data_IF_245759633799
#
_entry.id   IF_245759633799
#
_cell.length_a   1.000
_cell.length_b   1.000
_cell.length_c   1.000
_cell.angle_alpha   90.00
_cell.angle_beta   90.00
_cell.angle_gamma   90.00
#
_symmetry.space_group_name_H-M   'P 1'
#
loop_
_entity.id
_entity.type
_entity.pdbx_description
1 polymer ?
#
# COMPACT_ATOMS: atom_id res chain seq x y z
N UNK A 1 -8.81 -5.12 -39.79
CA UNK A 1 -10.00 -6.92 -39.80
C UNK A 1 -8.48 -7.47 -38.79
N UNK A 2 -9.03 -8.00 -37.63
CA UNK A 2 -9.31 -8.78 -36.90
C UNK A 2 -9.48 -8.59 -35.43
N UNK A 3 -10.29 -8.68 -35.12
CA UNK A 3 -10.48 -9.15 -33.60
C UNK A 3 -9.64 -10.74 -33.09
N UNK A 4 -9.29 -10.28 -32.04
CA UNK A 4 -9.31 -11.44 -30.60
C UNK A 4 -9.54 -10.84 -29.59
N UNK A 5 -11.06 -10.90 -29.34
CA UNK A 5 -11.39 -11.21 -27.93
C UNK A 5 -11.22 -12.75 -27.54
N UNK A 6 -10.79 -12.45 -26.17
CA UNK A 6 -11.26 -13.77 -25.32
C UNK A 6 -10.19 -13.03 -24.00
N UNK A 7 -10.41 -13.44 -23.00
CA UNK A 7 -11.76 -14.37 -22.16
C UNK A 7 -11.93 -13.86 -20.73
N UNK A 8 -13.27 -13.52 -20.65
CA UNK A 8 -13.88 -13.91 -18.85
C UNK A 8 -13.05 -14.29 -18.03
N UNK A 9 -13.29 -13.23 -16.83
CA UNK A 9 -13.43 -14.27 -15.51
C UNK A 9 -14.03 -14.76 -15.30
N UNK A 10 -13.66 -15.79 -14.13
CA UNK A 10 -14.54 -16.83 -13.55
C UNK A 10 -13.78 -17.16 -12.26
N UNK A 11 -14.03 -16.50 -11.12
CA UNK A 11 -13.66 -16.79 -9.98
C UNK A 11 -14.66 -17.36 -8.61
N UNK A 12 -14.76 -18.91 -8.59
CA UNK A 12 -15.54 -19.62 -8.05
C UNK A 12 -16.00 -18.79 -6.49
N UNK A 13 -17.16 -18.93 -6.46
CA UNK A 13 -18.04 -19.13 -5.11
C UNK A 13 -16.80 -20.33 -4.36
N UNK A 14 -17.14 -19.50 -2.68
CA UNK A 14 -16.62 -20.15 -1.62
C UNK A 14 -17.85 -20.00 -1.01
N UNK A 15 -18.96 -21.32 -0.31
CA UNK A 15 -19.61 -21.02 0.45
C UNK A 15 -19.56 -20.96 2.07
N UNK A 16 -19.71 -19.89 2.39
CA UNK A 16 -19.75 -19.42 3.81
C UNK A 16 -20.91 -20.72 4.60
N UNK A 17 -19.89 -21.01 5.55
CA UNK A 17 -20.35 -22.18 6.19
C UNK A 17 -21.63 -21.34 7.36
N UNK A 18 -22.65 -21.98 7.82
CA UNK A 18 -23.69 -21.52 8.81
C UNK A 18 -23.02 -21.43 10.40
N UNK A 19 -23.27 -20.03 10.69
CA UNK A 19 -23.06 -20.30 12.90
C UNK A 19 -24.60 -20.10 12.97
N UNK A 20 -25.19 -20.50 13.90
CA UNK A 20 -26.68 -20.71 14.60
C UNK A 20 -26.66 -19.80 15.57
N UNK A 21 -27.94 -19.02 15.87
CA UNK A 21 -28.49 -17.75 16.62
C UNK A 21 -28.20 -18.29 17.83
N UNK A 22 -28.06 -17.38 18.78
CA UNK A 22 -28.18 -17.30 20.21
C UNK A 22 -29.32 -16.85 20.70
N UNK A 23 -29.93 -18.01 21.39
CA UNK A 23 -31.23 -17.85 22.15
C UNK A 23 -31.49 -16.47 22.67
N UNK A 24 -32.94 -15.95 22.56
CA UNK A 24 -33.21 -14.71 23.22
C UNK A 24 -33.81 -15.35 24.80
N UNK A 25 -33.40 -15.24 26.08
CA UNK A 25 -34.20 -15.22 27.16
C UNK A 25 -34.96 -14.70 27.40
N UNK A 26 -36.26 -15.35 27.93
CA UNK A 26 -37.62 -14.75 28.37
C UNK A 26 -37.09 -14.23 30.04
N UNK A 27 -37.30 -12.95 29.94
CA UNK A 27 -37.64 -11.92 31.52
C UNK A 27 -39.01 -11.26 31.33
N UNK A 28 -39.43 -12.71 32.47
CA UNK A 28 -41.06 -12.28 33.81
C UNK A 28 -40.96 -11.24 34.28
N UNK A 29 -42.43 -10.36 33.86
CA UNK A 29 -43.06 -9.63 35.12
C UNK A 29 -42.44 -9.13 36.22
N UNK A 30 -42.08 -8.08 36.64
CA UNK A 30 -43.08 -7.43 37.98
C UNK A 30 -43.52 -5.62 38.00
N UNK A 31 -45.03 -5.74 38.35
CA UNK A 31 -45.92 -4.66 38.76
C UNK A 31 -44.97 -3.90 39.57
N UNK A 32 -45.22 -2.90 39.59
CA UNK A 32 -44.50 -1.63 40.58
C UNK A 32 -45.33 -0.47 40.30
N UNK A 33 -46.71 -0.64 40.84
CA UNK A 33 -47.31 0.91 40.88
C UNK A 33 -46.95 2.03 41.96
N UNK A 34 -46.74 3.20 41.80
CA UNK A 34 -47.08 4.28 42.85
C UNK A 34 -47.50 6.01 42.49
N UNK A 35 -48.77 5.74 43.26
CA UNK A 35 -49.44 6.57 42.83
C UNK A 35 -48.32 8.24 43.37
N UNK A 36 -48.62 9.35 42.52
CA UNK A 36 -48.76 10.78 43.46
C UNK A 36 -48.81 11.54 42.76
N UNK A 37 -50.07 12.32 42.79
CA UNK A 37 -50.36 13.85 43.09
C UNK A 37 -50.30 14.73 41.77
N UNK A 38 -51.71 15.68 41.93
CA UNK A 38 -52.50 16.89 41.36
C UNK A 38 -51.22 17.99 41.40
N UNK A 39 -50.87 18.84 40.61
CA UNK A 39 -50.93 20.07 41.04
C UNK A 39 -51.61 20.81 39.59
N UNK A 40 -52.25 22.05 40.49
CA UNK A 40 -53.18 22.98 39.23
C UNK A 40 -52.83 23.34 37.98
N UNK A 41 -53.86 23.89 37.08
CA UNK A 41 -53.27 25.01 36.11
C UNK A 41 -54.74 24.85 35.14
N UNK A 42 -55.72 25.36 35.26
CA UNK A 42 -57.06 25.97 34.08
C UNK A 42 -56.05 26.68 33.64
N UNK A 43 -56.89 27.11 32.26
CA UNK A 43 -57.58 28.20 31.87
C UNK A 43 -57.31 28.19 29.95
N UNK A 44 -59.49 28.22 29.74
CA UNK A 44 -59.95 29.11 29.12
C UNK A 44 -60.16 28.49 27.35
N UNK A 45 -61.46 27.74 27.51
CA UNK A 45 -61.48 27.69 25.96
C UNK A 45 -62.16 29.27 25.69
N UNK A 46 -62.38 29.18 24.13
CA UNK A 46 -63.15 30.25 23.32
C UNK A 46 -64.39 29.53 22.52
N UNK A 47 -65.63 30.38 22.58
CA UNK A 47 -66.64 29.23 22.64
C UNK A 47 -67.23 30.20 21.02
N UNK A 48 -68.36 29.06 20.66
CA UNK A 48 -68.83 29.15 19.68
C UNK A 48 -69.58 30.19 18.66
N UNK A 49 -69.72 30.56 17.48
CA UNK A 49 -70.27 31.62 17.19
C UNK A 49 -71.44 30.81 16.15
N UNK A 50 -72.72 30.94 16.10
CA UNK A 50 -73.37 30.35 14.95
C UNK A 50 -73.62 31.87 13.58
N UNK A 51 -73.51 31.29 12.52
CA UNK A 51 -74.11 32.20 11.85
C UNK A 51 -74.82 31.14 10.54
N UNK A 52 -76.59 31.22 10.05
CA UNK A 52 -76.61 30.00 8.65
C UNK A 52 -76.07 31.11 7.39
N UNK A 53 -76.09 30.15 6.30
CA UNK A 53 -76.68 30.66 4.97
C UNK A 53 -78.08 29.48 4.35
N UNK A 54 -78.95 29.41 3.96
CA UNK A 54 -79.83 28.89 3.43
C UNK A 54 -79.38 28.54 1.79
N UNK A 55 -79.57 27.55 0.95
CA UNK A 55 -79.42 27.26 -0.42
C UNK A 55 -79.75 25.83 -0.33
N UNK A 56 -81.02 25.89 -0.99
CA UNK A 56 -81.75 24.43 -1.72
C UNK A 56 -81.57 24.13 -3.00
N UNK A 57 -81.02 23.57 -4.09
CA UNK A 57 -81.07 23.60 -4.78
C UNK A 57 -80.65 21.96 -5.58
N UNK A 58 -81.53 21.46 -6.26
CA UNK A 58 -81.28 19.98 -7.28
C UNK A 58 -80.86 19.19 -6.68
N UNK A 59 -81.38 17.69 -6.15
CA UNK A 59 -81.33 16.64 -6.65
C UNK A 59 -81.12 16.08 -7.88
N UNK A 60 -80.01 15.51 -8.09
CA UNK A 60 -79.42 15.06 -9.16
C UNK A 60 -79.64 13.43 -9.47
N UNK A 61 -80.32 11.96 -9.37
CA UNK A 61 -80.15 10.86 -9.01
C UNK A 61 -79.02 10.78 -10.16
N UNK A 62 -77.78 10.44 -10.51
CA UNK A 62 -77.10 10.05 -11.21
C UNK A 62 -75.66 10.08 -11.47
N UNK A 63 -74.87 10.21 -10.03
CA UNK A 63 -73.59 9.47 -9.70
C UNK A 63 -73.26 8.82 -8.60
N UNK A 64 -72.68 7.71 -9.26
CA UNK A 64 -72.25 6.83 -7.79
C UNK A 64 -71.18 7.56 -7.52
N UNK A 65 -71.15 8.24 -6.18
CA UNK A 65 -69.72 8.82 -5.89
C UNK A 65 -69.94 7.67 -4.88
N UNK A 66 -68.96 6.80 -5.38
CA UNK A 66 -67.96 5.75 -4.60
C UNK A 66 -66.82 6.19 -4.80
N UNK A 67 -66.86 7.58 -3.80
CA UNK A 67 -65.28 8.09 -3.48
C UNK A 67 -65.39 8.53 -2.14
N UNK A 68 -65.83 7.54 -1.30
CA UNK A 68 -64.73 7.65 0.17
C UNK A 68 -63.39 7.40 -0.27
N UNK A 69 -63.01 8.60 -0.42
CA UNK A 69 -61.47 8.11 -0.74
C UNK A 69 -60.69 8.58 0.78
N UNK A 70 -61.20 7.35 1.52
CA UNK A 70 -60.42 6.97 2.91
C UNK A 70 -60.31 5.83 3.08
N UNK A 71 -60.80 4.60 1.82
CA UNK A 71 -61.01 3.31 2.17
C UNK A 71 -59.97 2.45 1.85
N UNK A 72 -58.67 3.06 2.80
CA UNK A 72 -57.31 2.22 2.85
C UNK A 72 -57.60 1.17 3.56
N UNK A 73 -58.14 -0.41 3.82
CA UNK A 73 -58.08 -1.70 4.51
C UNK A 73 -56.86 -1.46 4.67
N UNK A 74 -56.61 -1.58 6.48
CA UNK A 74 -55.61 -1.88 7.15
C UNK A 74 -55.08 -3.27 7.16
N UNK A 75 -55.26 -4.10 5.96
CA UNK A 75 -55.17 -5.54 5.80
C UNK A 75 -55.41 -5.86 4.46
N UNK A 76 -54.25 -6.93 3.87
CA UNK A 76 -54.39 -7.43 2.52
C UNK A 76 -55.01 -8.31 2.50
N UNK A 77 -55.58 -8.72 3.38
CA UNK A 77 -56.50 -10.45 3.08
C UNK A 77 -57.16 -10.52 2.38
N UNK A 78 -57.04 -11.15 1.17
CA UNK A 78 -57.97 -11.46 -0.18
C UNK A 78 -57.84 -10.00 -1.06
N UNK A 79 -56.74 -9.43 -0.49
CA UNK A 79 -56.86 -7.72 -2.12
C UNK A 79 -55.88 -8.28 -2.86
N UNK A 80 -56.01 -7.47 -3.92
CA UNK A 80 -55.10 -8.21 -5.12
C UNK A 80 -53.40 -7.01 -4.91
N UNK A 81 -52.51 -7.19 -5.42
CA UNK A 81 -51.15 -6.59 -5.22
C UNK A 81 -51.47 -5.63 -6.48
N UNK A 82 -50.96 -3.83 -5.09
CA UNK A 82 -50.86 -3.06 -5.37
C UNK A 82 -52.42 -2.42 -5.14
N UNK A 83 -53.35 -2.96 -4.80
CA UNK A 83 -54.40 -2.55 -3.75
C UNK A 83 -53.87 -1.81 -2.88
N UNK A 84 -55.06 -0.19 -2.98
CA UNK A 84 -54.89 0.36 -1.61
C UNK A 84 -54.88 -0.02 -0.43
N UNK A 85 -54.01 0.35 0.60
CA UNK A 85 -54.32 -0.18 1.97
C UNK A 85 -53.30 0.99 2.79
N UNK A 86 -53.22 0.61 4.56
CA UNK A 86 -52.36 1.93 5.32
C UNK A 86 -52.02 0.66 6.37
N UNK A 87 -50.93 0.82 6.58
CA UNK A 87 -50.00 -0.44 7.75
C UNK A 87 -50.35 0.54 8.94
N UNK A 88 -51.00 1.46 9.09
CA UNK A 88 -51.04 2.33 10.14
C UNK A 88 -48.95 2.70 10.95
N UNK A 89 -48.11 3.14 10.12
CA UNK A 89 -47.17 3.10 10.30
C UNK A 89 -47.06 4.94 9.34
N UNK A 90 -46.66 5.85 10.27
CA UNK A 90 -46.95 6.85 9.11
C UNK A 90 -45.39 7.43 8.95
N UNK A 91 -44.88 6.42 8.81
CA UNK A 91 -43.30 6.92 8.36
C UNK A 91 -43.30 5.83 7.16
N UNK A 92 -44.41 5.48 6.89
CA UNK A 92 -44.41 4.44 5.22
C UNK A 92 -45.01 5.35 4.31
N UNK A 93 -45.31 5.55 3.26
CA UNK A 93 -45.83 6.39 1.81
C UNK A 93 -46.32 5.49 0.74
N UNK A 94 -47.60 5.76 0.62
CA UNK A 94 -47.90 4.97 -0.68
C UNK A 94 -48.34 3.64 -0.02
N UNK A 95 -48.59 3.29 0.70
CA UNK A 95 -49.22 1.73 1.29
C UNK A 95 -49.79 1.05 0.34
N UNK A 96 -49.21 0.21 0.23
CA UNK A 96 -50.25 -0.89 -0.92
C UNK A 96 -49.66 -2.56 -0.50
N UNK A 97 -50.85 -3.59 -1.44
CA UNK A 97 -50.40 -4.58 -0.71
C UNK A 97 -49.63 -5.44 -2.04
N UNK A 98 -49.28 -6.37 -1.26
CA UNK A 98 -48.17 -6.64 -1.75
C UNK A 98 -47.54 -8.52 -1.38
N UNK A 99 -47.97 -9.51 -2.03
CA UNK A 99 -48.20 -10.88 -1.42
C UNK A 99 -48.94 -11.14 -0.45
N UNK A 100 -49.79 -10.34 0.03
CA UNK A 100 -50.67 -10.29 1.14
C UNK A 100 -50.26 -9.28 2.24
N UNK A 101 -48.93 -8.96 2.33
CA UNK A 101 -49.01 -7.70 3.12
C UNK A 101 -49.21 -6.43 2.79
N UNK A 102 -49.16 -5.51 3.53
CA UNK A 102 -49.37 -4.02 3.65
C UNK A 102 -47.98 -3.57 3.35
N UNK A 103 -47.59 -2.77 2.20
CA UNK A 103 -46.03 -2.16 2.31
C UNK A 103 -46.10 -1.11 2.10
N UNK A 104 -45.34 -0.29 2.42
CA UNK A 104 -45.08 1.30 1.97
C UNK A 104 -43.53 1.90 1.47
N UNK A 105 -43.58 2.95 1.46
CA UNK A 105 -42.24 3.46 0.87
C UNK A 105 -41.88 3.88 2.05
N UNK A 106 -40.40 3.64 3.05
CA UNK A 106 -39.80 4.12 4.06
C UNK A 106 -40.23 6.18 3.59
N UNK A 107 -40.43 6.49 4.87
CA UNK A 107 -40.05 8.59 4.80
C UNK A 107 -38.54 8.64 4.99
N UNK A 108 -37.91 9.17 4.30
CA UNK A 108 -36.27 9.61 4.44
C UNK A 108 -36.44 10.32 4.91
N UNK A 109 -35.94 10.96 6.24
CA UNK A 109 -35.94 12.39 7.07
C UNK A 109 -34.52 12.53 6.58
N UNK A 110 -34.32 14.46 6.17
CA UNK A 110 -33.47 14.91 6.20
C UNK A 110 -31.93 14.75 6.94
N UNK A 111 -30.48 15.09 6.26
CA UNK A 111 -29.75 14.42 7.38
C UNK A 111 -29.73 15.58 8.67
N UNK A 112 -29.30 14.87 9.60
CA UNK A 112 -29.04 15.84 10.84
C UNK A 112 -28.16 16.49 10.66
N UNK A 113 -28.20 17.61 11.36
CA UNK A 113 -27.09 18.86 11.26
C UNK A 113 -26.22 19.12 12.25
N UNK A 114 -25.98 18.00 13.30
CA UNK A 114 -25.13 17.79 14.71
C UNK A 114 -24.28 16.24 14.11
N UNK A 115 -22.99 16.71 14.05
CA UNK A 115 -21.97 15.53 13.82
C UNK A 115 -22.23 14.64 15.01
N UNK A 116 -22.96 14.55 16.07
CA UNK A 116 -23.16 13.27 16.99
C UNK A 116 -24.34 12.97 16.87
N UNK A 117 -25.35 13.19 16.08
CA UNK A 117 -26.28 12.72 15.23
C UNK A 117 -26.33 11.86 14.24
N UNK A 118 -26.18 10.74 14.02
CA UNK A 118 -26.04 10.05 12.67
C UNK A 118 -27.05 9.56 11.64
N UNK A 119 -28.52 9.64 11.94
CA UNK A 119 -29.86 10.10 11.47
C UNK A 119 -30.69 10.52 12.46
N UNK A 120 -31.66 11.43 11.88
CA UNK A 120 -33.15 11.29 12.26
C UNK A 120 -33.98 10.09 11.85
N UNK A 121 -34.96 9.31 13.17
CA UNK A 121 -35.09 8.40 12.88
C UNK A 121 -36.70 8.94 12.66
N UNK A 122 -37.39 8.42 11.74
CA UNK A 122 -39.34 8.54 11.57
C UNK A 122 -40.42 8.41 13.35
N UNK A 123 -40.81 9.22 13.54
CA UNK A 123 -41.98 8.64 14.68
C UNK A 123 -43.33 7.83 13.86
N UNK A 124 -43.25 6.58 13.98
CA UNK A 124 -44.55 6.14 13.57
C UNK A 124 -45.56 6.20 13.69
N UNK A 125 -45.85 6.96 14.89
CA UNK A 125 -47.06 7.57 15.26
C UNK A 125 -47.66 8.70 14.86
N UNK A 126 -46.51 9.63 14.22
CA UNK A 126 -46.70 10.89 13.59
C UNK A 126 -46.31 11.54 12.21
N UNK A 127 -45.49 10.50 11.93
CA UNK A 127 -44.68 10.80 11.15
C UNK A 127 -43.44 11.80 10.52
N UNK A 128 -43.13 12.35 12.19
CA UNK A 128 -42.30 13.07 12.45
C UNK A 128 -40.76 12.62 12.43
N UNK A 129 -39.70 13.46 11.87
CA UNK A 129 -38.45 12.90 11.43
C UNK A 129 -37.69 13.57 12.81
N UNK A 130 -38.01 13.66 14.49
CA UNK A 130 -37.01 14.31 15.18
C UNK A 130 -36.54 13.33 16.42
N UNK A 131 -36.91 11.86 15.95
CA UNK A 131 -36.30 11.28 16.85
C UNK A 131 -34.39 10.67 16.91
N UNK A 132 -33.64 11.72 17.09
CA UNK A 132 -31.85 11.38 17.39
C UNK A 132 -31.88 10.03 17.30
N UNK A 133 -31.12 9.67 16.22
CA UNK A 133 -30.14 8.25 16.30
C UNK A 133 -28.79 8.89 16.64
N UNK A 134 -27.88 8.63 17.73
CA UNK A 134 -27.02 9.45 18.25
C UNK A 134 -25.72 7.99 17.50
N UNK A 135 -24.58 9.49 17.01
CA UNK A 135 -23.31 8.43 16.21
C UNK A 135 -22.83 7.87 17.34
N UNK A 136 -21.57 6.69 17.25
CA UNK A 136 -21.43 6.38 18.12
C UNK A 136 -20.40 6.72 19.08
N UNK A 137 -19.86 6.49 20.67
CA UNK A 137 -19.16 6.50 20.92
C UNK A 137 -17.63 6.92 20.57
N UNK A 138 -16.97 7.87 20.66
CA UNK A 138 -15.74 8.12 19.73
C UNK A 138 -15.93 8.90 18.10
N UNK A 139 -17.13 8.65 18.04
CA UNK A 139 -17.32 9.58 16.26
C UNK A 139 -16.63 10.82 16.91
N UNK A 140 -15.97 11.62 15.24
CA UNK A 140 -15.54 12.37 15.36
C UNK A 140 -16.48 13.59 15.04
N UNK A 141 -16.38 15.06 16.24
CA UNK A 141 -17.08 15.93 16.37
C UNK A 141 -15.92 17.52 16.24
N UNK A 142 -16.64 18.48 16.27
CA UNK A 142 -15.73 19.71 16.50
C UNK A 142 -17.08 20.53 17.20
N UNK A 143 -16.01 20.77 18.82
CA UNK A 143 -17.17 21.73 19.68
C UNK A 143 -16.38 23.31 19.27
N UNK A 144 -15.52 23.48 19.30
CA UNK A 144 -14.62 24.74 19.21
C UNK A 144 -14.15 25.37 18.02
N UNK A 145 -14.62 24.75 16.80
CA UNK A 145 -13.93 24.85 15.98
C UNK A 145 -12.05 24.64 15.70
N UNK A 146 -11.74 24.25 16.79
CA UNK A 146 -10.23 23.99 16.75
C UNK A 146 -10.08 22.95 16.59
N UNK A 147 -8.93 22.44 15.03
CA UNK A 147 -8.79 21.54 14.44
C UNK A 147 -7.79 20.62 15.57
N UNK A 148 -7.02 21.40 16.45
CA UNK A 148 -6.13 20.86 17.07
C UNK A 148 -6.28 20.15 18.45
N UNK A 149 -7.69 20.45 18.59
CA UNK A 149 -8.47 19.59 20.07
C UNK A 149 -9.49 18.79 19.39
N UNK A 150 -9.06 17.27 19.54
CA UNK A 150 -9.91 16.49 19.43
C UNK A 150 -11.46 16.17 20.18
N UNK A 151 -12.49 16.17 19.12
CA UNK A 151 -13.35 16.42 20.31
C UNK A 151 -14.08 15.29 19.64
N UNK A 152 -15.03 14.49 20.69
CA UNK A 152 -15.36 13.30 20.40
C UNK A 152 -17.08 13.27 20.80
N UNK A 153 -17.79 12.22 19.81
CA UNK A 153 -19.27 12.03 20.51
C UNK A 153 -19.05 10.92 21.83
N UNK A 154 -20.50 11.29 23.00
CA UNK A 154 -20.34 10.61 24.18
C UNK A 154 -21.11 9.69 23.99
N UNK A 155 -21.87 8.91 22.69
CA UNK A 155 -22.54 7.94 22.35
C UNK A 155 -24.35 8.29 22.87
N UNK A 156 -24.08 9.72 23.70
CA UNK A 156 -25.43 9.83 23.43
C UNK A 156 -25.84 11.69 22.87
N UNK A 157 -25.35 11.78 22.12
CA UNK A 157 -25.64 13.01 21.55
C UNK A 157 -24.70 14.64 21.92
N UNK A 158 -24.02 14.05 22.89
CA UNK A 158 -22.90 15.18 23.30
C UNK A 158 -21.41 14.82 22.67
N UNK A 159 -21.26 15.88 21.82
CA UNK A 159 -19.65 16.53 21.23
C UNK A 159 -18.76 16.60 22.51
N UNK A 160 -17.97 16.07 22.81
CA UNK A 160 -17.06 16.55 24.35
C UNK A 160 -15.76 16.42 23.87
N UNK A 161 -14.62 18.00 24.26
CA UNK A 161 -13.45 17.91 24.20
C UNK A 161 -12.77 16.69 24.74
N UNK A 162 -12.09 16.10 24.28
CA UNK A 162 -10.84 15.21 24.59
C UNK A 162 -9.79 15.86 25.30
N UNK A 163 -8.71 15.45 26.09
CA UNK A 163 -7.33 16.30 26.35
C UNK A 163 -6.50 15.43 25.09
N UNK A 164 -6.68 15.04 24.04
CA UNK A 164 -5.90 14.37 22.84
C UNK A 164 -6.26 15.38 21.99
N UNK A 165 -4.78 15.79 21.82
CA UNK A 165 -4.38 16.75 20.17
C UNK A 165 -3.50 16.00 19.04
N UNK A 166 -4.33 16.70 17.91
CA UNK A 166 -3.87 15.83 16.68
C UNK A 166 -2.03 15.87 16.87
N UNK A 167 -1.73 14.57 16.52
CA UNK A 167 -0.49 14.37 16.37
C UNK A 167 0.31 14.98 14.83
N UNK A 168 -0.80 14.73 14.13
CA UNK A 168 -0.75 14.99 12.53
C UNK A 168 0.37 14.16 12.17
N UNK A 169 -0.05 12.83 12.40
CA UNK A 169 0.55 11.70 11.86
C UNK A 169 0.65 11.20 10.76
N UNK A 170 -0.86 11.27 10.32
CA UNK A 170 -1.23 11.34 8.96
C UNK A 170 -0.14 12.31 8.00
N UNK A 171 -0.01 13.46 8.40
CA UNK A 171 0.67 14.46 7.44
C UNK A 171 1.91 14.17 6.96
N UNK A 172 2.51 13.31 8.56
CA UNK A 172 3.74 12.88 8.77
C UNK A 172 4.31 11.73 7.72
N UNK A 173 3.19 10.95 7.65
CA UNK A 173 3.21 9.57 7.27
C UNK A 173 2.95 10.02 5.52
N UNK A 174 2.17 10.61 5.54
CA UNK A 174 2.48 11.18 3.48
C UNK A 174 3.31 12.33 3.04
N UNK A 175 4.39 12.81 4.03
CA UNK A 175 5.35 13.82 3.44
C UNK A 175 6.59 13.34 5.04
N UNK A 176 7.09 12.64 4.74
CA UNK A 176 8.29 11.85 5.77
C UNK A 176 9.21 12.70 6.14
N UNK A 177 9.57 13.90 4.85
CA UNK A 177 10.50 14.65 4.85
C UNK A 177 10.54 16.16 5.90
N UNK A 178 9.21 16.28 6.46
CA UNK A 178 8.63 17.03 7.04
C UNK A 178 8.01 16.98 8.04
N UNK A 179 8.11 17.30 9.47
CA UNK A 179 7.68 17.20 10.91
C UNK A 179 6.50 18.12 10.46
N UNK A 180 5.33 17.52 11.24
CA UNK A 180 4.23 18.43 11.29
C UNK A 180 3.93 18.75 13.00
N UNK A 181 3.02 20.10 13.20
CA UNK A 181 3.19 19.97 14.59
C UNK A 181 1.46 21.06 14.28
N UNK A 182 0.29 20.68 15.36
CA UNK A 182 -1.08 21.34 15.03
C UNK A 182 -0.60 22.61 15.43
N UNK A 183 -1.54 23.49 14.63
CA UNK A 183 -1.79 24.97 14.97
C UNK A 183 -2.77 25.29 15.04
N UNK A 184 -3.07 25.81 16.53
CA UNK A 184 -4.97 25.81 16.51
C UNK A 184 -5.52 26.89 15.39
N UNK A 185 -6.36 27.08 15.04
CA UNK A 185 -7.58 27.69 13.23
C UNK A 185 -6.68 27.12 12.84
N UNK A 186 -5.87 26.98 12.36
CA UNK A 186 -4.88 25.76 10.80
C UNK A 186 -4.79 24.62 10.63
N UNK A 187 -5.12 23.80 11.95
CA UNK A 187 -4.40 22.20 11.96
C UNK A 187 -3.41 21.90 11.85
N UNK A 188 -3.08 20.52 11.15
CA UNK A 188 -1.66 20.55 11.29
C UNK A 188 -0.66 21.06 10.07
N UNK A 189 0.23 21.96 10.27
CA UNK A 189 1.25 22.89 9.58
C UNK A 189 2.48 22.18 9.50
N UNK A 190 3.12 21.88 8.50
CA UNK A 190 4.47 21.82 8.15
C UNK A 190 5.38 22.81 9.02
N UNK A 191 6.73 22.38 9.43
CA UNK A 191 7.31 23.29 10.11
C UNK A 191 8.85 22.95 9.93
N UNK A 192 9.76 21.61 10.17
CA UNK A 192 10.97 21.22 9.94
C UNK A 192 11.20 20.57 8.93
N UNK A 193 11.96 20.76 7.79
CA UNK A 193 12.45 20.13 6.72
C UNK A 193 13.69 18.87 7.63
N UNK A 194 13.44 17.94 7.90
CA UNK A 194 14.23 16.74 8.66
C UNK A 194 15.37 15.63 7.28
N UNK A 195 16.42 16.59 7.40
CA UNK A 195 17.22 16.08 6.54
C UNK A 195 17.89 15.35 6.74
N UNK A 196 18.44 14.20 5.87
CA UNK A 196 18.78 12.94 6.29
C UNK A 196 17.75 11.54 6.79
N UNK A 197 16.52 12.15 7.12
CA UNK A 197 15.39 11.35 7.89
C UNK A 197 15.40 10.12 6.20
N UNK A 198 14.71 8.92 6.94
CA UNK A 198 14.51 7.99 6.02
C UNK A 198 13.00 8.30 5.30
N UNK A 199 12.90 8.08 4.01
CA UNK A 199 11.52 8.33 3.17
C UNK A 199 12.13 6.79 2.17
N UNK A 200 11.20 7.16 0.80
CA UNK A 200 11.00 5.83 0.20
C UNK A 200 10.68 6.81 -1.53
N UNK A 201 11.67 7.09 -1.96
CA UNK A 201 11.76 7.98 -3.26
C UNK A 201 10.49 7.25 -4.28
N UNK A 202 10.02 5.85 -4.03
CA UNK A 202 9.22 5.55 -4.73
C UNK A 202 10.18 4.64 -5.90
N UNK A 203 11.17 4.82 -6.75
CA UNK A 203 12.39 4.38 -7.38
C UNK A 203 12.86 2.97 -6.62
N UNK A 204 12.92 1.97 -7.19
CA UNK A 204 13.11 0.58 -7.21
C UNK A 204 14.34 0.63 -6.98
N UNK A 205 15.66 0.84 -7.61
CA UNK A 205 16.68 1.07 -8.46
C UNK A 205 17.88 1.80 -7.19
N UNK A 206 17.27 2.48 -6.37
CA UNK A 206 17.68 3.02 -4.68
C UNK A 206 17.97 2.93 -4.06
N UNK A 207 18.63 2.79 -3.27
CA UNK A 207 18.35 2.55 -1.64
C UNK A 207 18.74 3.60 -0.90
N UNK A 208 18.65 3.34 0.65
CA UNK A 208 19.27 4.46 1.72
C UNK A 208 18.06 5.85 1.49
N UNK A 209 17.18 5.88 0.69
CA UNK A 209 16.53 6.88 0.86
C UNK A 209 16.42 7.78 2.01
N UNK A 210 16.99 9.14 1.83
CA UNK A 210 16.60 10.07 2.53
C UNK A 210 16.58 11.34 2.17
N UNK A 211 15.85 12.10 3.09
CA UNK A 211 15.85 13.47 3.14
C UNK A 211 16.66 14.16 2.31
N UNK A 212 16.13 14.99 1.35
CA UNK A 212 17.65 16.06 1.40
C UNK A 212 16.73 17.39 1.00
N UNK A 213 17.64 18.67 0.77
CA UNK A 213 17.08 20.09 0.51
C UNK A 213 17.46 19.90 -1.08
N UNK A 214 16.46 19.94 -1.34
CA UNK A 214 16.40 20.26 -2.65
C UNK A 214 16.05 22.40 -2.83
N UNK A 215 17.34 23.11 -3.02
CA UNK A 215 17.24 24.60 -2.90
C UNK A 215 16.12 25.48 -3.10
N UNK A 216 15.50 24.73 -4.24
CA UNK A 216 14.22 25.36 -5.09
C UNK A 216 13.14 25.22 -4.92
N UNK A 217 12.72 23.68 -4.71
CA UNK A 217 11.48 22.94 -3.86
C UNK A 217 11.29 22.11 -2.96
N UNK A 218 11.95 22.72 -1.85
CA UNK A 218 11.81 22.27 -0.60
C UNK A 218 12.36 21.02 -0.52
N UNK A 219 11.63 20.00 0.58
CA UNK A 219 12.35 18.83 0.62
C UNK A 219 11.88 17.74 -0.54
N UNK A 220 12.89 16.97 -1.11
CA UNK A 220 12.85 16.04 -1.81
C UNK A 220 13.34 14.54 -1.13
N UNK A 221 12.76 13.53 -1.25
CA UNK A 221 13.10 12.17 -0.79
C UNK A 221 14.48 11.68 -2.34
N UNK A 222 15.60 11.57 -1.71
CA UNK A 222 16.33 11.22 -2.53
C UNK A 222 17.00 9.37 -2.44
N UNK A 223 17.28 8.69 -2.94
CA UNK A 223 18.12 7.42 -3.00
C UNK A 223 19.14 7.77 -3.65
N UNK A 224 20.30 6.49 -2.85
CA UNK A 224 21.42 6.22 -3.60
C UNK A 224 21.59 4.97 -4.53
N UNK A 225 21.56 5.16 -5.84
CA UNK A 225 22.07 4.60 -6.88
C UNK A 225 22.09 2.93 -6.47
N UNK A 226 21.61 2.06 -6.71
CA UNK A 226 21.70 0.46 -6.34
C UNK A 226 23.05 -0.17 -7.52
N UNK A 227 24.08 -0.27 -6.79
CA UNK A 227 25.33 -1.22 -7.50
C UNK A 227 24.44 -2.50 -8.38
N UNK A 228 24.72 -2.34 -9.52
CA UNK A 228 24.36 -3.40 -10.29
C UNK A 228 25.00 -3.94 -11.49
N UNK A 229 26.61 -3.03 -10.83
CA UNK A 229 27.74 -4.48 -11.97
C UNK A 229 28.03 -5.74 -11.41
N UNK A 230 28.11 -6.74 -12.14
CA UNK A 230 28.21 -8.03 -12.28
C UNK A 230 29.66 -7.97 -12.98
N UNK A 231 30.78 -7.19 -12.69
CA UNK A 231 32.02 -7.12 -12.71
C UNK A 231 32.13 -8.18 -14.00
N UNK A 232 31.43 -8.03 -14.97
CA UNK A 232 31.73 -8.19 -16.70
C UNK A 232 31.70 -6.98 -17.32
N UNK A 233 33.07 -6.62 -17.85
CA UNK A 233 33.23 -5.63 -19.05
C UNK A 233 32.51 -5.75 -20.07
N UNK A 234 31.64 -6.62 -20.41
CA UNK A 234 31.34 -7.01 -21.48
C UNK A 234 29.48 -6.60 -21.30
N UNK A 235 29.35 -6.59 -20.76
CA UNK A 235 28.25 -6.21 -19.80
C UNK A 235 27.55 -4.53 -19.78
N UNK A 236 26.46 -3.91 -19.81
CA UNK A 236 25.85 -2.77 -19.57
C UNK A 236 24.98 -3.10 -18.39
N UNK A 237 25.64 -2.29 -17.68
CA UNK A 237 24.65 -3.12 -15.94
C UNK A 237 23.76 -1.61 -15.74
N UNK A 238 22.72 -1.85 -15.92
CA UNK A 238 21.52 -0.81 -16.00
C UNK A 238 20.44 -1.30 -14.67
N UNK A 239 19.79 -1.13 -13.87
CA UNK A 239 18.52 -1.08 -12.86
C UNK A 239 17.63 -0.91 -13.79
N UNK A 240 16.55 -1.63 -13.77
CA UNK A 240 15.33 -1.27 -14.59
C UNK A 240 14.19 -1.73 -13.72
N UNK A 241 13.28 -1.04 -13.28
CA UNK A 241 12.35 -1.62 -12.15
C UNK A 241 12.66 -2.11 -10.87
N UNK A 242 13.74 -2.01 -10.52
CA UNK A 242 14.52 -2.62 -9.09
C UNK A 242 15.03 -3.81 -9.81
N UNK A 243 15.51 -4.31 -10.71
CA UNK A 243 15.95 -5.42 -11.15
C UNK A 243 17.55 -5.38 -12.20
N UNK A 244 18.10 -5.69 -11.84
CA UNK A 244 19.71 -5.80 -12.32
C UNK A 244 19.37 -6.02 -13.76
N UNK A 245 19.94 -5.65 -14.79
CA UNK A 245 19.95 -5.92 -16.03
C UNK A 245 21.06 -6.05 -16.83
N UNK A 246 21.65 -7.30 -17.08
CA UNK A 246 23.05 -6.92 -17.32
C UNK A 246 23.18 -6.94 -19.21
N UNK A 247 23.08 -5.78 -19.80
CA UNK A 247 22.81 -6.07 -21.54
C UNK A 247 24.21 -6.01 -21.94
N UNK A 248 24.64 -7.55 -23.00
CA UNK A 248 25.42 -7.54 -23.73
C UNK A 248 25.62 -6.72 -24.85
N UNK A 249 26.98 -5.84 -24.41
CA UNK A 249 27.99 -5.25 -25.64
C UNK A 249 28.59 -5.88 -26.22
N UNK A 250 28.63 -5.41 -27.56
CA UNK A 250 29.63 -5.84 -28.69
C UNK A 250 30.73 -4.82 -28.66
N UNK A 251 31.65 -5.59 -29.40
CA UNK A 251 33.12 -4.97 -30.01
C UNK A 251 33.67 -3.79 -28.50
N UNK A 252 33.39 -4.02 -27.30
CA UNK A 252 33.90 -3.12 -26.57
C UNK A 252 35.16 -4.21 -26.15
N UNK A 253 36.24 -3.64 -25.85
CA UNK A 253 37.60 -3.75 -25.32
C UNK A 253 37.37 -4.63 -24.01
N UNK A 254 38.19 -5.48 -23.43
CA UNK A 254 37.89 -6.35 -22.21
C UNK A 254 39.24 -6.94 -22.32
N UNK A 255 39.51 -7.32 -20.65
CA UNK A 255 40.88 -7.92 -20.58
C UNK A 255 40.13 -9.04 -20.02
N UNK A 256 40.08 -10.45 -20.92
CA UNK A 256 40.10 -11.84 -20.54
C UNK A 256 41.31 -12.07 -19.46
N UNK A 257 40.68 -12.43 -17.91
CA UNK A 257 42.10 -13.04 -16.90
C UNK A 257 42.69 -14.18 -17.47
N UNK A 258 43.45 -14.33 -18.40
CA UNK A 258 44.53 -15.25 -19.02
C UNK A 258 45.89 -14.29 -18.59
N UNK A 259 46.45 -15.65 -18.60
CA UNK A 259 47.78 -15.45 -17.48
C UNK A 259 48.61 -14.68 -18.71
N UNK A 260 48.04 -13.87 -19.79
CA UNK A 260 48.58 -13.50 -20.68
C UNK A 260 48.15 -11.92 -21.39
N UNK A 261 48.87 -10.90 -21.55
CA UNK A 261 47.86 -9.74 -21.98
C UNK A 261 47.37 -9.77 -23.47
N UNK A 262 46.22 -10.53 -23.27
CA UNK A 262 45.71 -10.79 -24.74
C UNK A 262 44.31 -9.47 -24.83
N UNK A 263 44.48 -8.69 -25.81
CA UNK A 263 43.36 -7.54 -25.66
C UNK A 263 42.23 -8.85 -25.99
N UNK A 264 40.87 -8.59 -25.11
CA UNK A 264 39.95 -9.50 -25.89
C UNK A 264 38.91 -8.48 -26.25
N UNK A 265 38.02 -9.04 -26.89
CA UNK A 265 36.71 -8.45 -27.38
C UNK A 265 35.59 -8.61 -27.06
N UNK A 266 34.54 -8.12 -26.89
CA UNK A 266 32.90 -8.49 -26.03
C UNK A 266 32.11 -8.78 -27.19
N UNK A 267 31.85 -10.37 -27.11
CA UNK A 267 30.92 -11.18 -28.26
C UNK A 267 29.99 -11.69 -27.15
N UNK A 268 28.84 -10.97 -27.83
CA UNK A 268 27.89 -11.76 -26.56
C UNK A 268 27.50 -11.45 -25.39
N UNK A 269 28.24 -10.54 -24.63
CA UNK A 269 28.34 -10.54 -23.27
C UNK A 269 29.16 -11.19 -22.62
N UNK A 270 30.14 -11.92 -23.56
CA UNK A 270 31.35 -12.36 -23.15
C UNK A 270 32.52 -12.15 -23.34
N UNK A 271 33.52 -11.49 -22.64
CA UNK A 271 35.17 -11.53 -23.12
C UNK A 271 36.20 -12.26 -24.04
N UNK A 272 35.74 -12.72 -25.43
CA UNK A 272 36.52 -13.75 -25.92
C UNK A 272 37.71 -12.89 -26.23
N UNK A 273 39.04 -13.87 -26.06
CA UNK A 273 40.59 -13.21 -26.30
C UNK A 273 40.49 -12.82 -27.73
N UNK A 274 40.77 -12.04 -28.56
CA UNK A 274 41.23 -11.48 -29.96
C UNK A 274 42.14 -12.47 -30.41
N UNK A 275 43.11 -12.55 -29.71
CA UNK A 275 44.43 -13.51 -30.11
C UNK A 275 44.69 -14.30 -29.13
N UNK A 276 44.58 -15.87 -29.42
CA UNK A 276 45.14 -17.00 -28.87
C UNK A 276 46.80 -16.94 -27.99
N UNK A 277 46.68 -16.85 -26.72
CA UNK A 277 47.31 -17.03 -25.64
C UNK A 277 48.52 -18.21 -26.35
N UNK A 278 50.03 -18.01 -26.56
CA UNK A 278 50.68 -18.88 -27.13
C UNK A 278 52.33 -18.85 -25.80
N UNK A 279 51.40 -20.26 -25.13
CA UNK A 279 52.95 -20.32 -24.10
C UNK A 279 53.72 -21.77 -24.11
N UNK A 280 54.59 -21.67 -23.47
CA UNK A 280 55.62 -22.78 -24.32
C UNK A 280 55.54 -24.31 -24.67
N UNK A 281 55.41 -24.98 -25.73
CA UNK A 281 55.65 -25.88 -25.89
C UNK A 281 54.71 -26.02 -27.64
N UNK A 282 53.98 -24.81 -27.84
CA UNK A 282 53.77 -24.55 -28.95
C UNK A 282 54.51 -23.52 -29.78
N UNK A 283 54.49 -23.34 -31.20
CA UNK A 283 55.23 -23.62 -32.30
C UNK A 283 55.39 -21.77 -32.49
N UNK A 284 54.69 -21.39 -32.32
CA UNK A 284 54.23 -20.06 -32.04
C UNK A 284 54.88 -18.60 -31.08
N UNK A 285 55.16 -18.66 -30.14
CA UNK A 285 56.05 -18.00 -29.50
C UNK A 285 57.53 -17.93 -29.40
N UNK A 286 58.06 -16.80 -29.10
CA UNK A 286 59.77 -17.04 -28.79
C UNK A 286 60.55 -18.02 -27.60
N UNK A 287 61.52 -18.49 -28.34
CA UNK A 287 62.12 -19.25 -27.33
C UNK A 287 62.07 -18.58 -26.25
N UNK A 288 62.67 -19.01 -24.77
CA UNK A 288 63.05 -18.57 -23.74
C UNK A 288 64.97 -18.27 -24.21
N UNK A 289 64.92 -16.96 -24.13
CA UNK A 289 66.41 -16.24 -24.05
C UNK A 289 66.92 -16.15 -23.29
N UNK A 290 68.00 -17.23 -22.79
CA UNK A 290 68.92 -16.80 -21.49
C UNK A 290 70.57 -16.20 -22.39
N UNK A 291 70.12 -14.47 -22.02
CA UNK A 291 71.15 -13.72 -22.33
C UNK A 291 72.98 -14.31 -22.30
N UNK A 292 72.68 -14.84 -20.85
CA UNK A 292 74.11 -15.63 -20.92
C UNK A 292 73.76 -17.20 -21.41
N UNK A 293 74.57 -18.12 -22.03
CA UNK A 293 73.94 -19.50 -22.14
C UNK A 293 74.27 -20.26 -21.14
N UNK A 294 73.23 -21.34 -20.89
CA UNK A 294 73.34 -22.25 -20.17
C UNK A 294 74.41 -22.81 -20.20
N UNK A 295 75.67 -22.97 -18.79
CA UNK A 295 76.38 -23.64 -18.76
C UNK A 295 76.36 -25.31 -18.64
N UNK A 296 77.88 -26.26 -18.82
CA UNK A 296 77.46 -27.68 -18.33
C UNK A 296 76.47 -28.77 -19.26
N UNK A 297 75.41 -28.19 -19.85
CA UNK A 297 74.30 -28.82 -20.53
C UNK A 297 72.99 -28.74 -19.85
N UNK A 298 72.77 -27.38 -18.87
CA UNK A 298 71.54 -26.72 -18.78
C UNK A 298 70.96 -26.45 -19.70
N UNK A 299 69.86 -26.62 -19.35
CA UNK A 299 68.40 -26.32 -20.09
C UNK A 299 67.70 -24.85 -19.92
N UNK A 300 67.58 -23.76 -21.29
CA UNK A 300 66.92 -22.38 -20.82
C UNK A 300 65.32 -22.54 -20.47
N UNK A 301 65.34 -22.74 -19.73
CA UNK A 301 63.63 -22.73 -19.11
C UNK A 301 62.33 -21.53 -19.26
N UNK A 302 63.53 -20.74 -18.38
CA UNK A 302 62.71 -19.30 -18.55
C UNK A 302 64.24 -18.58 -19.30
N UNK A 303 63.68 -16.62 -19.25
CA UNK A 303 64.53 -15.86 -19.37
C UNK A 303 65.42 -15.17 -18.25
N UNK A 304 66.85 -15.61 -19.04
CA UNK A 304 68.01 -15.57 -17.94
C UNK A 304 67.95 -16.63 -16.66
N UNK A 305 67.15 -17.98 -16.79
CA UNK A 305 66.89 -18.94 -16.50
C UNK A 305 67.28 -20.32 -17.03
N UNK A 306 68.26 -20.84 -16.04
CA UNK A 306 68.71 -22.31 -16.32
C UNK A 306 68.25 -23.36 -15.53
N UNK A 307 67.65 -24.48 -15.87
CA UNK A 307 67.77 -25.68 -15.29
C UNK A 307 68.86 -26.27 -15.40
N UNK A 308 69.81 -26.68 -14.14
CA UNK A 308 70.90 -27.41 -13.89
C UNK A 308 70.63 -28.87 -13.54
N UNK A 309 69.18 -29.26 -13.17
CA UNK A 309 69.38 -30.60 -12.74
C UNK A 309 70.32 -31.47 -13.45
N UNK A 310 71.01 -32.56 -12.64
CA UNK A 310 71.57 -33.69 -13.56
C UNK A 310 72.81 -33.02 -14.36
N UNK A 311 73.27 -31.90 -14.24
CA UNK A 311 74.57 -31.32 -14.79
C UNK A 311 75.86 -31.50 -13.64
N UNK A 312 75.38 -31.67 -12.64
CA UNK A 312 76.29 -31.74 -11.17
C UNK A 312 76.75 -29.74 -10.97
N UNK A 313 75.93 -29.17 -12.05
CA UNK A 313 76.07 -27.23 -11.49
C UNK A 313 74.79 -26.84 -11.08
N UNK A 314 75.32 -25.67 -10.47
CA UNK A 314 74.53 -24.44 -10.15
C UNK A 314 74.29 -23.59 -10.06
N UNK A 315 73.45 -22.45 -9.84
CA UNK A 315 73.50 -21.05 -9.96
C UNK A 315 72.48 -20.86 -11.54
N UNK A 316 72.48 -19.47 -11.66
CA UNK A 316 71.87 -18.94 -12.53
C UNK A 316 71.60 -19.02 -14.15
N UNK A 317 73.20 -19.44 -14.30
CA UNK A 317 73.93 -20.05 -15.76
C UNK A 317 74.27 -21.61 -15.25
N UNK A 318 74.43 -21.99 -14.43
CA UNK A 318 74.91 -23.49 -14.41
C UNK A 318 76.61 -23.61 -14.22
N UNK A 319 76.98 -22.17 -14.01
CA UNK A 319 78.47 -22.48 -14.00
C UNK A 319 79.26 -22.46 -12.05
N UNK A 320 78.34 -22.89 -11.41
CA UNK A 320 78.82 -23.45 -9.89
C UNK A 320 78.85 -24.68 -10.09
N UNK A 321 80.25 -25.47 -9.54
CA UNK A 321 79.84 -26.47 -9.50
C UNK A 321 79.71 -27.10 -8.20
N UNK A 322 78.33 -28.29 -8.02
CA UNK A 322 78.22 -28.64 -7.23
C UNK A 322 79.30 -29.72 -6.65
N UNK A 323 79.61 -29.72 -5.31
CA UNK A 323 80.43 -30.78 -4.41
C UNK A 323 79.83 -31.73 -3.83
N UNK A 324 79.67 -33.00 -3.55
CA UNK A 324 79.24 -33.30 -2.59
C UNK A 324 80.11 -34.52 -2.11
N UNK A 325 81.17 -35.01 -0.70
CA UNK A 325 80.65 -33.82 0.08
C UNK A 325 80.49 -32.68 0.06
N UNK A 326 80.12 -31.14 0.59
CA UNK A 326 80.75 -29.94 0.81
C UNK A 326 82.59 -29.73 1.03
N UNK A 327 83.29 -28.98 0.39
CA UNK A 327 84.46 -28.44 0.94
C UNK A 327 84.65 -27.71 1.65
N UNK A 328 85.48 -28.35 3.36
CA UNK A 328 85.34 -27.35 4.51
C UNK A 328 85.98 -26.72 4.51
N UNK A 329 87.52 -26.60 3.20
CA UNK A 329 88.58 -25.49 3.15
C UNK A 329 89.14 -25.57 1.99
N UNK A 330 88.13 -24.83 0.91
CA UNK A 330 88.67 -24.82 0.20
C UNK A 330 87.39 -24.85 -1.49
N UNK A 331 87.48 -24.06 -2.32
CA UNK A 331 87.05 -23.82 -3.49
C UNK A 331 86.29 -25.06 -4.08
N UNK A 332 85.65 -25.29 -4.55
CA UNK A 332 84.79 -26.46 -5.38
C UNK A 332 85.29 -26.00 -7.13
N UNK A 333 86.31 -27.14 -7.14
CA UNK A 333 86.69 -26.60 -9.25
C UNK A 333 85.54 -27.69 -9.93
N UNK A 334 85.01 -28.69 -10.09
CA UNK A 334 84.40 -29.67 -10.55
C UNK A 334 83.58 -30.01 -9.43
N UNK A 335 82.25 -30.76 -10.09
CA UNK A 335 81.30 -31.62 -9.67
C UNK A 335 81.58 -32.86 -9.05
N UNK A 336 81.95 -33.02 -7.93
CA UNK A 336 81.98 -35.00 -7.10
C UNK A 336 83.54 -35.15 -7.27
N UNK A 337 84.30 -34.12 -7.13
CA UNK A 337 85.36 -33.82 -6.90
C UNK A 337 86.11 -33.96 -5.18
#
# INVERSE_FOLDING_TARGET
MHHRARTLALILSAPLWALPPVACGQGDLTSGGSDAVSADGEVLAPPDADADADGAGDADPGVDVDADADGASASCAGAADDAACDDGDACTLGDRCAAGECVGSAVECDAPTDACVSALACDPATGACAAAVWAPEGSACDLDDDLCTLDRCDGAGGCRATAEVDSCAAEADADPCWSYACVPDQGCAKRTLLVGAPCDDGDRCTQDDACADATDEGAVCVGTPVDVDDDNPCTDDTCVEGAAEHAPIGDASCDPEAECDVAGACVAGVCEATRACVCPGDPGCPAPVCTTPCAHGGACVADDTCDCAGTGYAGDTCATPVCDPPCDNGACAAPDT
#
